data_IF_077733537766
#
_entry.id   IF_077733537766
#
_cell.length_a   1.000
_cell.length_b   1.000
_cell.length_c   1.000
_cell.angle_alpha   90.00
_cell.angle_beta   90.00
_cell.angle_gamma   90.00
#
_symmetry.space_group_name_H-M   'P 1'
#
loop_
_entity.id
_entity.type
_entity.pdbx_description
1 polymer ?
#
# COMPACT_ATOMS: atom_id res chain seq x y z
N UNK A 1 -1.53 -13.44 -5.09
CA UNK A 1 -1.19 -12.08 -4.68
C UNK A 1 -0.82 -12.28 -3.61
N UNK A 2 0.10 -11.00 -3.54
CA UNK A 2 1.22 -11.31 -2.49
C UNK A 2 0.16 -9.64 -1.58
N UNK A 3 1.18 -9.44 -0.33
CA UNK A 3 1.01 -8.14 0.07
C UNK A 3 2.48 -7.61 0.58
N UNK A 4 3.14 -7.17 0.62
CA UNK A 4 4.26 -6.37 1.01
C UNK A 4 3.87 -5.31 1.59
N UNK A 5 4.69 -5.22 3.15
CA UNK A 5 4.41 -3.94 3.92
C UNK A 5 5.96 -3.37 3.97
N UNK A 6 5.95 -2.24 4.30
CA UNK A 6 7.51 -1.18 4.46
C UNK A 6 7.02 -0.05 5.42
N UNK A 7 8.38 -0.27 6.46
CA UNK A 7 8.14 0.76 7.35
C UNK A 7 8.58 1.94 6.53
N UNK A 8 8.40 3.06 6.11
CA UNK A 8 8.49 4.82 5.75
C UNK A 8 8.66 5.80 6.62
N UNK A 9 9.47 6.32 6.30
CA UNK A 9 9.62 7.84 7.11
C UNK A 9 9.08 8.39 6.12
N UNK A 10 8.42 9.71 7.35
CA UNK A 10 7.58 10.76 6.42
C UNK A 10 8.09 11.66 4.90
N UNK A 11 9.54 11.26 4.69
CA UNK A 11 10.22 11.85 3.76
C UNK A 11 10.41 11.35 3.13
N UNK A 12 10.66 9.85 2.99
CA UNK A 12 10.69 8.70 2.03
C UNK A 12 9.54 8.57 1.46
N UNK A 13 8.12 8.60 1.99
CA UNK A 13 6.67 8.46 1.43
C UNK A 13 6.67 8.45 0.14
N UNK A 14 6.69 10.08 -0.31
CA UNK A 14 6.75 10.69 -1.78
C UNK A 14 7.62 9.84 -2.66
N UNK A 15 8.73 9.18 -2.97
CA UNK A 15 9.37 8.42 -3.50
C UNK A 15 9.01 7.08 -4.23
N UNK A 16 8.25 6.55 -2.57
CA UNK A 16 7.55 5.19 -2.42
C UNK A 16 6.70 5.34 -3.29
N UNK A 17 5.68 6.29 -3.20
CA UNK A 17 4.10 6.67 -3.78
C UNK A 17 4.89 6.56 -5.39
N UNK A 18 5.99 7.42 -6.00
CA UNK A 18 5.78 7.87 -6.94
C UNK A 18 6.37 6.78 -7.82
N UNK A 19 7.09 6.01 -7.32
CA UNK A 19 7.91 4.41 -8.13
C UNK A 19 6.63 3.75 -8.07
N UNK A 20 6.03 3.38 -6.90
CA UNK A 20 3.80 3.05 -7.30
C UNK A 20 3.56 2.71 -8.23
N UNK A 21 3.61 3.98 -8.57
CA UNK A 21 2.45 4.83 -9.24
C UNK A 21 3.01 4.70 -10.64
N UNK A 22 4.25 4.47 -10.82
CA UNK A 22 5.20 4.76 -12.26
C UNK A 22 4.59 3.15 -12.66
N UNK A 23 4.87 1.76 -11.44
CA UNK A 23 4.72 0.78 -11.73
C UNK A 23 3.66 0.57 -11.78
N UNK A 24 2.19 1.07 -11.93
CA UNK A 24 0.99 0.98 -11.76
C UNK A 24 0.21 1.29 -13.35
N UNK A 25 1.13 2.45 -13.45
CA UNK A 25 0.80 2.86 -14.92
C UNK A 25 1.40 2.33 -15.93
N UNK A 26 2.93 2.04 -15.47
CA UNK A 26 3.58 0.88 -16.33
C UNK A 26 3.24 -0.30 -17.02
N UNK A 27 2.13 -0.59 -16.23
CA UNK A 27 1.71 -2.24 -15.96
C UNK A 27 -0.14 -2.07 -15.81
N UNK A 28 -0.53 -0.89 -16.29
CA UNK A 28 -1.42 -0.89 -17.18
C UNK A 28 -3.03 -0.89 -16.02
N UNK A 29 -2.48 -0.29 -14.78
CA UNK A 29 -3.57 -0.31 -13.90
C UNK A 29 -4.28 -1.72 -13.45
N UNK A 30 -2.99 -2.70 -13.49
CA UNK A 30 -3.78 -3.78 -12.96
C UNK A 30 -4.68 -3.88 -11.92
N UNK A 31 -6.02 -4.72 -11.71
CA UNK A 31 -7.40 -3.94 -10.94
C UNK A 31 -6.76 -5.10 -9.35
N UNK A 32 -5.50 -5.49 -9.56
CA UNK A 32 -4.97 -6.38 -8.05
C UNK A 32 -4.04 -5.59 -7.58
N UNK A 33 -3.42 -4.37 -7.87
CA UNK A 33 -2.31 -3.60 -7.48
C UNK A 33 -3.11 -2.56 -6.27
N UNK A 34 -2.59 -2.34 -5.01
CA UNK A 34 -2.87 -1.48 -4.43
C UNK A 34 -2.18 -0.71 -3.43
N UNK A 35 -1.66 0.13 -3.46
CA UNK A 35 -1.13 0.69 -1.92
C UNK A 35 -2.18 1.84 -1.20
N UNK A 36 -1.74 0.81 -0.11
CA UNK A 36 -2.84 1.56 1.31
C UNK A 36 -1.69 2.03 2.11
N UNK A 37 -1.75 3.14 3.03
CA UNK A 37 -0.64 4.06 4.76
C UNK A 37 -1.59 3.66 5.08
N UNK A 38 -1.16 3.50 6.88
CA UNK A 38 -1.04 3.54 7.98
C UNK A 38 -0.57 4.61 8.58
N UNK A 39 -1.03 5.50 9.60
CA UNK A 39 -0.47 6.50 10.39
C UNK A 39 -0.93 6.09 11.61
N UNK A 40 -0.30 5.41 12.15
CA UNK A 40 -0.07 5.32 13.57
C UNK A 40 1.05 6.52 14.23
N UNK A 41 0.92 6.38 15.60
CA UNK A 41 1.43 7.29 16.58
C UNK A 41 3.13 7.36 16.37
N UNK A 42 3.53 6.55 15.84
CA UNK A 42 5.21 6.14 15.47
C UNK A 42 5.25 6.42 13.76
N UNK A 43 5.74 5.58 13.24
CA UNK A 43 5.68 5.45 12.05
C UNK A 43 4.76 4.80 11.10
N UNK A 44 5.16 5.67 9.96
CA UNK A 44 4.01 5.42 8.19
C UNK A 44 4.02 4.11 8.06
N UNK A 45 3.01 3.17 7.99
CA UNK A 45 3.03 1.89 7.21
C UNK A 45 2.99 1.73 5.80
N UNK A 46 3.47 1.52 5.00
CA UNK A 46 2.76 1.35 3.76
C UNK A 46 2.51 0.24 3.26
N UNK A 47 1.67 -0.06 2.89
CA UNK A 47 1.46 -1.92 2.73
C UNK A 47 0.48 -1.83 0.85
N UNK A 48 1.62 -2.64 -0.11
CA UNK A 48 1.37 -2.71 -1.41
C UNK A 48 0.74 -3.87 -1.77
N UNK A 49 -0.33 -4.22 -2.36
CA UNK A 49 -0.71 -5.32 -2.98
C UNK A 49 -0.30 -5.55 -4.90
N UNK A 50 0.61 -6.41 -4.61
CA UNK A 50 1.19 -6.69 -5.72
C UNK A 50 0.51 -8.71 -6.46
N UNK A 51 0.69 -8.55 -7.38
CA UNK A 51 0.35 -9.78 -8.80
C UNK A 51 1.14 -10.36 -8.02
N UNK A 52 2.49 -10.61 -8.21
CA UNK A 52 3.92 -10.88 -8.49
C UNK A 52 4.83 -10.61 -7.10
N UNK A 53 5.34 -11.34 -6.62
CA UNK A 53 6.95 -11.52 -6.07
C UNK A 53 8.28 -10.33 -6.57
N UNK A 54 7.83 -10.66 -8.30
CA UNK A 54 8.52 -9.84 -9.19
C UNK A 54 8.69 -8.54 -8.91
N UNK A 55 7.54 -7.87 -8.43
CA UNK A 55 7.43 -6.55 -8.42
C UNK A 55 7.77 -6.02 -7.01
N UNK A 56 7.59 -6.75 -6.14
CA UNK A 56 8.32 -6.74 -4.86
C UNK A 56 9.79 -6.35 -4.69
N UNK A 57 10.66 -7.32 -5.58
CA UNK A 57 11.76 -7.15 -6.02
C UNK A 57 12.13 -5.58 -6.26
N UNK A 58 11.25 -4.78 -7.56
CA UNK A 58 11.73 -3.56 -7.39
C UNK A 58 11.19 -2.44 -6.83
N UNK A 59 10.43 -2.94 -5.70
CA UNK A 59 10.11 -1.70 -4.44
C UNK A 59 10.95 -2.03 -3.16
N UNK A 60 11.98 -1.72 -3.18
CA UNK A 60 13.42 -1.44 -1.97
C UNK A 60 12.65 -1.06 -0.92
N UNK A 61 13.41 -2.65 0.23
CA UNK A 61 12.54 -2.38 1.32
C UNK A 61 11.39 -2.27 2.13
N UNK A 62 10.50 -3.25 1.07
CA UNK A 62 9.12 -3.77 1.06
C UNK A 62 9.42 -5.60 1.67
N UNK A 63 9.03 -5.56 2.90
CA UNK A 63 8.81 -7.00 3.44
C UNK A 63 7.61 -7.79 2.66
N UNK A 64 7.48 -9.26 2.24
CA UNK A 64 6.51 -9.62 1.75
C UNK A 64 5.72 -9.88 3.14
N UNK A 65 4.16 -9.88 3.50
CA UNK A 65 3.22 -9.93 4.47
C UNK A 65 2.20 -10.83 3.79
N UNK A 66 1.75 -11.32 5.11
CA UNK A 66 0.33 -12.17 5.19
C UNK A 66 -1.05 -11.50 5.18
N UNK A 67 -2.13 -12.01 4.30
CA UNK A 67 -2.89 -11.15 4.46
C UNK A 67 -3.85 -11.06 6.24
N UNK A 68 -3.29 -11.70 7.24
CA UNK A 68 -3.45 -11.76 8.57
C UNK A 68 -2.72 -10.79 9.63
N UNK A 69 -1.42 -9.88 8.68
CA UNK A 69 -0.87 -8.86 9.41
C UNK A 69 -1.00 -7.57 8.44
N UNK A 70 -2.55 -7.70 7.77
CA UNK A 70 -3.05 -6.46 7.32
C UNK A 70 -3.56 -5.38 8.92
N UNK A 71 -3.64 -4.25 8.24
CA UNK A 71 -4.12 -3.71 9.19
C UNK A 71 -5.85 -3.22 9.00
N UNK A 72 -6.61 -3.45 10.05
CA UNK A 72 -8.25 -3.18 9.65
C UNK A 72 -8.33 -1.66 9.19
N UNK A 73 -7.61 -0.86 9.65
CA UNK A 73 -7.65 1.07 9.04
C UNK A 73 -6.93 1.20 8.22
N UNK A 74 -6.83 1.80 7.09
CA UNK A 74 -5.96 2.18 6.20
C UNK A 74 -6.10 3.83 4.96
N UNK A 75 -5.08 4.08 5.09
CA UNK A 75 -6.04 5.02 3.70
C UNK A 75 -5.49 4.70 2.75
N UNK A 76 -5.98 4.62 1.29
CA UNK A 76 -6.53 4.33 0.10
C UNK A 76 -5.27 5.48 -0.46
N UNK A 77 -3.77 4.82 -1.00
CA UNK A 77 -3.33 6.12 -2.08
C UNK A 77 -3.46 6.09 -3.11
N UNK A 78 -3.01 4.40 -3.83
CA UNK A 78 -3.13 4.43 -5.09
C UNK A 78 -4.23 2.35 -5.43
N UNK A 79 -4.61 2.85 -6.32
CA UNK A 79 -5.46 1.55 -6.50
C UNK A 79 -6.49 1.59 -6.52
N UNK A 80 -7.62 0.65 -6.37
CA UNK A 80 -8.99 0.23 -6.94
C UNK A 80 -9.40 0.53 -5.19
N UNK A 81 -10.66 1.24 -5.26
CA UNK A 81 -11.07 1.53 -4.31
C UNK A 81 -12.18 0.41 -3.59
N UNK A 82 -13.16 -0.05 -5.35
CA UNK A 82 -13.71 -1.43 -4.74
C UNK A 82 -12.92 -2.81 -4.56
N UNK A 83 -11.46 -2.67 -4.56
CA UNK A 83 -10.42 -3.83 -3.96
C UNK A 83 -10.62 -3.37 -2.20
N UNK A 84 -10.19 -1.85 -2.26
CA UNK A 84 -9.81 -1.61 -0.76
C UNK A 84 -11.40 -1.90 0.21
N UNK A 85 -12.27 -1.41 -0.03
CA UNK A 85 -13.59 -1.37 0.54
C UNK A 85 -13.90 -2.83 0.77
N UNK A 86 -13.39 -3.63 0.15
CA UNK A 86 -13.43 -5.49 0.21
C UNK A 86 -12.96 -6.13 1.81
N UNK A 87 -11.89 -4.94 1.83
CA UNK A 87 -10.52 -5.57 2.40
C UNK A 87 -10.50 -4.89 3.73
N UNK A 88 -10.27 -3.65 3.77
CA UNK A 88 -9.55 -2.29 4.50
C UNK A 88 -11.21 -1.28 5.03
N UNK A 89 -11.31 -1.28 6.10
CA UNK A 89 -12.33 0.11 6.45
C UNK A 89 -11.51 1.01 6.20
N UNK A 90 -11.84 2.02 5.82
CA UNK A 90 -11.39 3.94 5.62
C UNK A 90 -11.35 4.02 7.25
N UNK A 91 -10.11 4.69 7.85
CA UNK A 91 -10.25 4.79 8.86
C UNK A 91 -11.32 6.26 9.25
N UNK A 92 -11.92 6.18 10.17
CA UNK A 92 -13.45 7.00 10.39
C UNK A 92 -12.54 7.96 10.47
N UNK A 93 -12.23 8.87 9.99
CA UNK A 93 -11.39 10.29 10.17
C UNK A 93 -12.14 11.06 11.27
N UNK A 94 -12.59 11.28 12.43
CA UNK A 94 -12.61 12.61 13.39
C UNK A 94 -12.64 13.93 12.23
N UNK A 95 -13.59 14.51 11.71
CA UNK A 95 -13.52 15.62 11.42
C UNK A 95 -14.08 16.36 12.68
N UNK A 96 -13.09 17.36 12.98
CA UNK A 96 -13.04 18.39 13.97
C UNK A 96 -11.57 18.94 14.43
#
# INVERSE_FOLDING_TARGET
MIWARRIVAPGEWNEVQDQFESLFVKLGCPGQMMLVATFGPGATMLYASLPNTVLLTALSGFEQTGDGELPAEASLLVGHQHAFAKRFRYPKRPFM
#
